data_IF_065630169897
#
_entry.id   IF_065630169897
#
_cell.length_a   1.000
_cell.length_b   1.000
_cell.length_c   1.000
_cell.angle_alpha   90.00
_cell.angle_beta   90.00
_cell.angle_gamma   90.00
#
_symmetry.space_group_name_H-M   'P 1'
#
loop_
_entity.id
_entity.type
_entity.pdbx_description
1 polymer ?
#
# COMPACT_ATOMS: atom_id res chain seq x y z
N UNK A 1 4.38 -13.07 -11.90
CA UNK A 1 3.90 -12.47 -12.88
C UNK A 1 3.83 -11.26 -12.71
N UNK A 2 3.31 -10.08 -13.52
CA UNK A 2 2.74 -9.18 -13.23
C UNK A 2 2.22 -8.76 -14.44
N UNK A 3 1.10 -8.76 -13.99
CA UNK A 3 -0.59 -8.38 -14.55
C UNK A 3 -0.99 -7.18 -14.40
N UNK A 4 -0.55 -6.46 -14.78
CA UNK A 4 -0.91 -4.76 -14.81
C UNK A 4 -2.53 -4.75 -15.28
N UNK A 5 -3.10 -5.52 -16.31
CA UNK A 5 -4.02 -5.71 -17.12
C UNK A 5 -4.84 -6.49 -15.81
N UNK A 6 -4.87 -6.87 -14.86
CA UNK A 6 -5.61 -6.80 -13.67
C UNK A 6 -6.12 -5.88 -13.04
N UNK A 7 -5.47 -5.23 -12.74
CA UNK A 7 -5.84 -3.75 -12.25
C UNK A 7 -6.24 -2.50 -12.98
N UNK A 8 -6.35 -2.38 -13.95
CA UNK A 8 -7.20 -2.07 -15.15
C UNK A 8 -8.80 -2.74 -14.88
N UNK A 9 -8.64 -3.99 -14.93
CA UNK A 9 -9.83 -4.60 -14.81
C UNK A 9 -10.77 -4.90 -13.10
N UNK A 10 -10.20 -4.32 -12.27
CA UNK A 10 -10.63 -4.05 -10.76
C UNK A 10 -11.37 -2.77 -10.52
N UNK A 11 -10.47 -1.62 -11.38
CA UNK A 11 -11.21 -0.92 -12.08
C UNK A 11 -12.56 -0.69 -12.84
N UNK A 12 -12.67 -1.45 -14.04
CA UNK A 12 -13.87 -1.38 -14.62
C UNK A 12 -14.92 -1.97 -13.87
N UNK A 13 -14.58 -3.03 -12.65
CA UNK A 13 -15.37 -3.75 -11.99
C UNK A 13 -16.17 -2.59 -10.82
N UNK A 14 -15.57 -1.79 -10.16
CA UNK A 14 -15.88 -0.96 -9.72
C UNK A 14 -16.65 0.27 -10.21
N UNK A 15 -16.16 0.55 -11.73
CA UNK A 15 -17.38 1.48 -12.55
C UNK A 15 -18.26 0.98 -12.75
N UNK A 16 -18.73 -0.42 -12.84
CA UNK A 16 -19.32 -1.44 -13.10
C UNK A 16 -20.72 -1.35 -12.27
N UNK A 17 -20.43 -1.59 -10.81
CA UNK A 17 -21.18 -1.43 -10.09
C UNK A 17 -22.03 -2.62 -9.81
N UNK A 18 -23.03 -2.54 -8.85
CA UNK A 18 -24.22 -3.91 -8.88
C UNK A 18 -23.08 -5.05 -7.83
N UNK A 19 -24.13 -6.20 -8.38
CA UNK A 19 -23.75 -7.64 -7.41
C UNK A 19 -21.92 -8.00 -7.63
N UNK A 20 -21.51 -7.63 -8.97
CA UNK A 20 -20.07 -8.02 -9.40
C UNK A 20 -19.08 -7.40 -8.26
N UNK A 21 -19.29 -5.70 -7.71
CA UNK A 21 -18.57 -5.33 -6.93
C UNK A 21 -19.16 -5.28 -5.42
N UNK A 22 -20.05 -6.11 -5.23
CA UNK A 22 -19.99 -6.74 -3.77
C UNK A 22 -19.92 -7.99 -3.48
N UNK A 23 -19.34 -8.52 -4.89
CA UNK A 23 -18.68 -9.82 -4.82
C UNK A 23 -17.36 -9.37 -4.45
N UNK A 24 -16.80 -8.69 -5.35
CA UNK A 24 -15.57 -8.40 -5.01
C UNK A 24 -15.04 -7.71 -3.90
N UNK A 25 -15.70 -6.95 -3.17
CA UNK A 25 -15.26 -6.55 -1.99
C UNK A 25 -15.58 -7.82 -1.15
N UNK A 26 -16.36 -8.71 -0.90
CA UNK A 26 -16.51 -9.12 -0.19
C UNK A 26 -14.91 -10.90 -0.01
N UNK A 27 -15.28 -10.90 -1.30
CA UNK A 27 -13.70 -11.55 -1.83
C UNK A 27 -12.10 -10.54 -1.21
N UNK A 28 -11.84 -9.45 -0.79
CA UNK A 28 -10.90 -8.41 -0.94
C UNK A 28 -11.17 -8.28 1.25
N UNK A 29 -12.24 -8.52 1.40
CA UNK A 29 -12.77 -8.11 3.04
C UNK A 29 -11.60 -9.23 3.87
N UNK A 30 -11.25 -10.75 3.53
CA UNK A 30 -10.56 -11.22 4.38
C UNK A 30 -8.64 -10.83 4.89
N UNK A 31 -8.69 -9.60 3.55
CA UNK A 31 -7.10 -9.68 3.08
C UNK A 31 -7.59 -8.08 3.69
N UNK A 32 -8.09 -7.31 3.55
CA UNK A 32 -8.28 -5.93 4.33
C UNK A 32 -8.08 -6.27 6.02
N UNK A 33 -9.05 -6.96 6.76
CA UNK A 33 -9.32 -7.30 8.01
C UNK A 33 -7.81 -7.92 8.28
N UNK A 34 -7.02 -8.86 7.41
CA UNK A 34 -5.88 -9.19 7.63
C UNK A 34 -4.68 -8.33 8.03
N UNK A 35 -4.96 -7.37 7.12
CA UNK A 35 -3.89 -6.40 6.75
C UNK A 35 -3.96 -5.07 7.97
N UNK A 36 -5.45 -4.73 8.48
CA UNK A 36 -5.64 -3.74 9.68
C UNK A 36 -5.56 -4.24 10.82
N UNK A 37 -5.67 -5.58 11.48
CA UNK A 37 -5.17 -5.95 12.53
C UNK A 37 -3.58 -6.54 12.45
N UNK A 38 -3.62 -6.70 11.40
CA UNK A 38 -1.79 -6.03 11.70
C UNK A 38 -1.20 -4.85 12.12
N UNK A 39 -1.42 -3.85 11.22
CA UNK A 39 -1.21 -2.55 11.75
C UNK A 39 -1.96 -2.37 12.81
N UNK A 40 -3.24 -2.43 13.48
CA UNK A 40 -3.11 -2.51 15.07
C UNK A 40 -2.25 -3.07 16.17
N UNK A 41 -2.07 -3.90 15.93
CA UNK A 41 -0.87 -4.87 16.45
C UNK A 41 0.48 -4.20 16.48
N UNK A 42 1.01 -4.12 15.19
CA UNK A 42 2.53 -3.34 15.31
C UNK A 42 2.29 -1.51 16.18
N UNK A 43 0.97 -0.99 15.58
CA UNK A 43 1.26 -0.06 16.52
C UNK A 43 0.85 0.08 18.23
N UNK A 44 0.03 -1.24 18.67
CA UNK A 44 0.34 -1.25 19.88
C UNK A 44 1.58 -1.66 20.49
N UNK A 45 2.46 -2.15 19.68
CA UNK A 45 3.66 -2.73 20.03
C UNK A 45 4.93 -1.43 19.47
N UNK A 46 4.07 -0.55 19.36
CA UNK A 46 5.13 0.74 19.11
C UNK A 46 6.31 0.76 17.93
N UNK A 47 5.64 -0.02 16.54
CA UNK A 47 6.92 -0.31 15.85
C UNK A 47 5.81 0.47 14.68
N UNK A 48 4.70 1.05 14.92
CA UNK A 48 4.15 1.63 14.27
C UNK A 48 4.01 3.06 14.40
N UNK A 49 3.63 4.17 14.19
CA UNK A 49 2.81 5.43 14.71
C UNK A 49 1.62 4.92 14.49
N UNK A 50 0.54 5.80 16.03
CA UNK A 50 -0.66 5.90 15.80
C UNK A 50 -1.37 6.17 14.80
N UNK A 51 -1.95 6.04 14.02
CA UNK A 51 -3.15 6.47 13.03
C UNK A 51 -4.06 5.52 13.18
N UNK A 52 -5.26 6.20 12.14
CA UNK A 52 -6.42 4.83 11.78
C UNK A 52 -5.63 3.69 10.66
N UNK A 53 -6.07 2.54 10.99
CA UNK A 53 -5.11 1.18 9.77
C UNK A 53 -5.88 1.38 8.70
N UNK A 54 -7.25 1.47 9.04
CA UNK A 54 -8.06 1.72 7.42
C UNK A 54 -7.38 2.77 6.64
N UNK A 55 -7.28 4.04 6.92
CA UNK A 55 -6.63 4.88 5.76
C UNK A 55 -5.49 4.94 5.84
N UNK A 56 -4.49 4.04 6.33
CA UNK A 56 -2.91 3.42 6.59
C UNK A 56 -2.88 2.74 5.42
N UNK A 57 -4.26 1.89 5.02
CA UNK A 57 -4.28 0.63 4.61
C UNK A 57 -4.59 1.31 2.46
N UNK A 58 -5.36 2.31 2.82
CA UNK A 58 -5.73 2.95 1.77
C UNK A 58 -4.49 3.81 1.25
N UNK A 59 -3.73 4.59 2.08
CA UNK A 59 -2.88 5.04 1.87
C UNK A 59 -1.88 4.15 1.21
N UNK A 60 -0.93 3.16 1.82
CA UNK A 60 0.02 2.62 1.22
C UNK A 60 -0.49 1.58 -0.27
N UNK A 61 -1.80 1.24 -0.23
CA UNK A 61 -2.40 0.86 -1.31
C UNK A 61 -1.90 2.36 -2.43
N UNK A 62 -2.75 3.30 -2.49
CA UNK A 62 -2.37 4.15 -3.25
C UNK A 62 -1.36 4.33 -3.77
N UNK A 63 -0.37 4.63 -2.62
CA UNK A 63 0.73 4.44 -2.99
C UNK A 63 1.66 3.05 -3.97
N UNK A 64 1.45 2.35 -4.13
CA UNK A 64 1.92 0.80 -3.94
C UNK A 64 1.20 1.52 -5.98
N UNK A 65 -0.19 1.69 -6.14
CA UNK A 65 -0.59 1.65 -7.13
C UNK A 65 -0.01 2.69 -8.17
N UNK A 66 -0.07 3.82 -7.43
CA UNK A 66 0.68 5.09 -8.31
C UNK A 66 1.84 4.68 -9.12
N UNK A 67 2.88 4.01 -7.73
CA UNK A 67 4.05 3.57 -8.49
C UNK A 67 3.89 2.59 -9.32
N UNK A 68 2.79 1.63 -9.58
CA UNK A 68 3.22 0.62 -10.35
C UNK A 68 2.42 0.84 -11.69
N UNK A 69 1.08 2.30 -11.74
CA UNK A 69 0.67 2.74 -13.11
C UNK A 69 0.96 3.26 -14.13
N UNK A 70 2.00 4.50 -12.90
CA UNK A 70 2.65 5.97 -13.56
C UNK A 70 3.60 5.28 -14.47
N UNK A 71 4.14 4.65 -15.93
CA UNK A 71 5.08 4.58 -16.57
C UNK A 71 5.59 5.73 -17.13
N UNK A 72 4.73 6.79 -17.48
CA UNK A 72 4.73 7.58 -18.38
C UNK A 72 5.34 8.80 -17.59
N UNK A 73 5.16 9.02 -16.03
CA UNK A 73 5.59 9.60 -15.54
C UNK A 73 6.93 9.70 -14.74
N UNK A 74 7.33 8.16 -15.09
CA UNK A 74 8.70 7.81 -15.02
C UNK A 74 9.57 8.15 -15.98
N UNK A 75 9.59 7.91 -17.12
CA UNK A 75 9.61 8.55 -18.28
C UNK A 75 9.87 9.91 -18.36
N UNK A 76 8.86 11.05 -17.91
CA UNK A 76 9.23 12.19 -18.02
C UNK A 76 10.33 12.75 -17.27
N UNK A 77 10.63 11.96 -15.83
CA UNK A 77 11.55 12.05 -15.02
C UNK A 77 12.85 11.35 -15.75
N UNK A 78 12.92 10.65 -16.74
CA UNK A 78 14.04 10.30 -17.48
C UNK A 78 14.31 8.67 -16.67
N UNK A 79 13.62 8.22 -15.97
CA UNK A 79 13.49 7.12 -15.54
C UNK A 79 13.17 5.58 -16.45
N UNK A 80 13.32 5.49 -17.32
CA UNK A 80 13.46 4.55 -18.38
C UNK A 80 13.14 2.97 -17.71
N UNK A 81 11.74 2.25 -17.72
CA UNK A 81 11.25 1.43 -17.43
C UNK A 81 11.95 -0.45 -17.76
N UNK A 82 12.53 -0.48 -17.20
CA UNK A 82 13.48 -1.70 -17.31
C UNK A 82 13.59 -2.22 -16.16
N UNK A 83 13.71 -4.18 -16.43
CA UNK A 83 13.99 -4.69 -15.21
C UNK A 83 14.28 -4.44 -13.84
N UNK A 84 16.20 -3.65 -14.67
CA UNK A 84 16.79 -3.12 -13.58
C UNK A 84 16.12 -1.87 -12.55
N UNK A 85 15.41 -0.84 -13.80
CA UNK A 85 14.84 0.02 -12.98
C UNK A 85 13.53 -0.28 -11.84
N UNK A 86 13.06 -1.26 -12.15
CA UNK A 86 11.79 -1.45 -11.62
C UNK A 86 12.59 -2.39 -9.98
N UNK A 87 14.09 -3.29 -10.18
CA UNK A 87 13.77 -3.71 -8.82
C UNK A 87 14.64 -2.58 -7.70
N UNK A 88 14.92 -1.43 -8.20
CA UNK A 88 15.37 -0.37 -7.70
C UNK A 88 14.35 0.37 -7.31
N UNK A 89 13.06 0.70 -7.98
CA UNK A 89 12.07 1.20 -7.49
C UNK A 89 11.08 0.67 -6.52
N UNK A 90 11.20 -0.77 -6.34
CA UNK A 90 10.73 -1.58 -5.77
C UNK A 90 11.30 -1.30 -4.09
N UNK A 91 12.33 -1.76 -4.35
CA UNK A 91 12.98 -1.09 -3.06
C UNK A 91 12.83 0.39 -2.72
N UNK A 92 13.12 1.18 -3.05
CA UNK A 92 12.59 2.51 -3.06
C UNK A 92 11.25 3.02 -2.06
N UNK A 93 10.65 1.86 -3.28
CA UNK A 93 8.85 2.15 -2.49
C UNK A 93 8.59 1.92 -1.30
N UNK A 94 9.84 0.54 -1.03
CA UNK A 94 9.22 0.05 0.30
C UNK A 94 9.92 0.63 1.08
N UNK A 95 11.42 1.38 1.29
CA UNK A 95 11.78 2.02 1.58
C UNK A 95 11.23 3.57 2.57
N UNK A 96 10.43 4.15 1.54
CA UNK A 96 9.23 5.02 1.61
C UNK A 96 8.23 4.36 2.55
N UNK A 97 7.62 3.46 2.54
CA UNK A 97 6.54 3.43 3.24
C UNK A 97 6.78 2.88 4.52
N UNK A 98 7.79 1.73 4.84
CA UNK A 98 8.67 1.81 5.93
C UNK A 98 8.54 3.13 6.58
N UNK A 99 9.43 3.93 6.16
CA UNK A 99 9.67 5.61 6.51
C UNK A 99 8.59 6.59 6.74
N UNK A 100 7.01 6.18 6.71
CA UNK A 100 6.29 6.70 6.73
C UNK A 100 5.46 6.36 7.59
N UNK A 101 5.83 4.57 7.91
CA UNK A 101 5.14 4.32 8.99
C UNK A 101 5.95 3.93 10.56
N UNK A 102 7.15 4.12 10.21
CA UNK A 102 8.03 4.29 11.58
C UNK A 102 7.59 5.68 12.77
N UNK A 103 7.23 4.53 14.12
CA UNK A 103 6.99 5.61 14.92
C UNK A 103 8.20 6.34 15.32
N UNK A 104 7.78 7.68 15.46
CA UNK A 104 9.08 8.97 16.35
C UNK A 104 9.97 8.42 17.51
N UNK A 105 11.31 8.24 17.25
CA UNK A 105 11.65 7.81 18.35
C UNK A 105 11.23 8.27 19.74
N UNK A 106 10.91 9.49 20.19
CA UNK A 106 10.28 9.70 21.16
C UNK A 106 9.04 9.13 21.93
N UNK A 107 8.59 8.07 21.30
CA UNK A 107 7.82 7.63 21.90
C UNK A 107 8.12 6.12 22.12
N UNK A 108 9.20 5.56 21.98
CA UNK A 108 10.12 4.51 22.77
C UNK A 108 10.50 4.50 24.22
N UNK A 109 10.78 5.99 24.32
CA UNK A 109 11.28 6.42 25.76
C UNK A 109 10.38 6.60 27.00
N UNK A 110 8.49 6.66 26.67
CA UNK A 110 7.65 6.88 27.33
C UNK A 110 6.96 5.63 28.01
N UNK A 111 7.53 4.80 27.74
CA UNK A 111 7.17 3.15 27.94
C UNK A 111 7.62 2.89 29.56
N UNK A 112 6.69 2.49 30.95
CA UNK A 112 6.31 2.69 32.15
C UNK A 112 7.30 1.16 32.26
N UNK A 113 8.35 1.03 32.74
CA UNK A 113 8.99 -0.42 33.57
C UNK A 113 7.99 -0.74 34.44
#
# INVERSE_FOLDING_TARGET
MRRPELLGFIREISRIGGDASLRVTADLEPFVSRATNYFEREMNEGRIRRCDPGLLLVSAYSTVLGAATEVEVLRAVGIEPTLRSTVVRRRELLAFLYAAMVAPDDARTQAPR
#
